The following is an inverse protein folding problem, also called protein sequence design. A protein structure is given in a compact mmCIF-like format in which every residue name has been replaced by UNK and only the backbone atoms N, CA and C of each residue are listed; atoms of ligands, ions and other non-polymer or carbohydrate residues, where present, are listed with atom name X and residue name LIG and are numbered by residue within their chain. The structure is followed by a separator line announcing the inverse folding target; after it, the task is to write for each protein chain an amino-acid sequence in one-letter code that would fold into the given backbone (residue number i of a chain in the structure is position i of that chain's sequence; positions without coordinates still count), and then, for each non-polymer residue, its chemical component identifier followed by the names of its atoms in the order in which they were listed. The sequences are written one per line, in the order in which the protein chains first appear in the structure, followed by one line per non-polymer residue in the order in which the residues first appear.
data_IF_196308412225
#
_entry.id   IF_196308412225
#
_cell.length_a   1.000
_cell.length_b   1.000
_cell.length_c   1.000
_cell.angle_alpha   90.00
_cell.angle_beta   90.00
_cell.angle_gamma   90.00
#
_symmetry.space_group_name_H-M   'P 1'
#
loop_
_entity.id
_entity.type
_entity.pdbx_description
1 polymer ?
#
# COMPACT_ATOMS: atom_id res chain seq x y z
N UNK A 1 -14.21 -8.28 11.37
CA UNK A 1 -15.35 -9.23 11.03
C UNK A 1 -14.72 -9.91 10.26
N UNK A 2 -15.43 -11.17 10.63
CA UNK A 2 -14.78 -12.15 9.35
C UNK A 2 -15.61 -11.66 8.33
N UNK A 3 -15.26 -11.77 6.73
CA UNK A 3 -15.83 -11.85 5.44
C UNK A 3 -16.99 -12.21 5.55
N UNK A 4 -18.04 -12.58 4.25
CA UNK A 4 -19.28 -13.21 4.57
C UNK A 4 -18.56 -14.39 3.88
N UNK A 5 -17.29 -14.91 3.39
CA UNK A 5 -17.06 -16.07 2.97
C UNK A 5 -17.33 -16.49 1.19
N UNK A 6 -17.76 -15.13 0.86
CA UNK A 6 -18.85 -15.42 -0.74
C UNK A 6 -18.07 -14.39 -1.05
N UNK A 7 -18.19 -14.47 -2.59
CA UNK A 7 -17.48 -13.37 -3.95
C UNK A 7 -18.39 -13.09 -5.03
N UNK A 8 -18.34 -12.59 -5.45
CA UNK A 8 -18.87 -12.51 -7.34
C UNK A 8 -17.92 -12.80 -7.83
N UNK A 9 -18.60 -14.14 -8.71
CA UNK A 9 -18.33 -15.04 -9.85
C UNK A 9 -17.09 -14.71 -10.90
N UNK A 10 -16.27 -14.84 -11.38
CA UNK A 10 -14.90 -14.33 -12.39
C UNK A 10 -16.33 -14.36 -13.74
N UNK A 11 -16.30 -13.26 -14.76
CA UNK A 11 -16.63 -12.98 -15.40
C UNK A 11 -16.34 -14.81 -16.82
N UNK A 12 -17.06 -15.29 -16.46
CA UNK A 12 -17.67 -16.54 -17.71
C UNK A 12 -17.57 -16.06 -18.96
N UNK A 13 -16.57 -16.48 -19.82
CA UNK A 13 -16.29 -15.89 -21.43
C UNK A 13 -17.92 -16.20 -21.86
N UNK A 14 -18.43 -15.47 -22.80
CA UNK A 14 -19.86 -15.94 -23.67
C UNK A 14 -20.32 -17.27 -23.93
N UNK A 15 -21.61 -17.65 -23.29
CA UNK A 15 -21.85 -18.91 -23.28
C UNK A 15 -22.14 -20.19 -21.92
N UNK A 16 -21.51 -19.23 -20.60
CA UNK A 16 -21.78 -20.16 -19.51
C UNK A 16 -22.64 -19.58 -18.17
N UNK A 17 -23.87 -19.91 -18.23
CA UNK A 17 -25.11 -19.47 -17.02
C UNK A 17 -23.91 -20.19 -15.56
N UNK A 18 -23.64 -19.23 -14.48
CA UNK A 18 -23.52 -19.70 -13.32
C UNK A 18 -24.16 -20.55 -12.64
N UNK A 19 -23.53 -21.95 -12.12
CA UNK A 19 -24.26 -22.51 -11.73
C UNK A 19 -25.09 -22.09 -10.24
N UNK A 20 -26.42 -22.61 -10.47
CA UNK A 20 -27.62 -22.13 -9.63
C UNK A 20 -27.16 -22.30 -7.47
N UNK A 21 -26.81 -21.03 -6.83
CA UNK A 21 -26.22 -21.12 -5.90
C UNK A 21 -27.14 -20.30 -4.38
N UNK A 22 -27.43 -21.11 -3.36
CA UNK A 22 -27.83 -20.64 -2.02
C UNK A 22 -27.32 -19.03 -1.92
N UNK A 23 -26.43 -18.60 -2.25
CA UNK A 23 -25.89 -17.48 -2.24
C UNK A 23 -26.09 -16.27 -3.49
N UNK A 24 -26.03 -15.49 -2.93
CA UNK A 24 -26.68 -13.98 -4.16
C UNK A 24 -25.51 -12.80 -3.85
N UNK A 25 -25.02 -12.60 -4.60
CA UNK A 25 -24.39 -11.36 -4.56
C UNK A 25 -25.38 -10.32 -4.97
N UNK A 26 -25.38 -8.74 -4.36
CA UNK A 26 -26.40 -8.25 -4.37
C UNK A 26 -25.97 -6.84 -4.86
N UNK A 27 -25.70 -5.86 -5.69
CA UNK A 27 -25.46 -4.92 -5.92
C UNK A 27 -26.59 -3.80 -5.44
N UNK A 28 -25.82 -2.37 -5.82
CA UNK A 28 -26.66 -1.53 -5.23
C UNK A 28 -27.82 -1.75 -3.72
N UNK A 29 -27.29 -1.98 -2.61
CA UNK A 29 -28.18 -2.89 -1.75
C UNK A 29 -27.23 -3.07 -0.73
N UNK A 30 -27.44 -2.12 0.49
CA UNK A 30 -26.32 -2.19 1.93
C UNK A 30 -26.10 -0.97 2.34
N UNK A 31 -25.67 -0.59 3.38
CA UNK A 31 -25.58 0.44 4.35
C UNK A 31 -25.72 1.47 3.96
N UNK A 32 -24.37 1.84 3.11
CA UNK A 32 -23.74 3.18 2.10
C UNK A 32 -25.57 3.66 1.37
N UNK A 33 -25.98 2.64 1.09
CA UNK A 33 -27.14 3.46 0.14
C UNK A 33 -28.68 3.40 0.38
N UNK A 34 -28.34 3.43 2.16
CA UNK A 34 -29.42 4.00 3.05
C UNK A 34 -30.56 2.28 3.02
N UNK A 35 -30.05 1.13 3.09
CA UNK A 35 -30.35 -0.05 3.77
C UNK A 35 -30.08 -0.79 4.56
N UNK A 36 -30.70 -1.16 5.82
CA UNK A 36 -29.96 -2.31 7.00
C UNK A 36 -30.17 -3.63 6.03
N UNK A 37 -29.90 -4.51 7.10
CA UNK A 37 -29.47 -5.93 7.02
C UNK A 37 -30.86 -6.86 6.94
N UNK A 38 -31.56 -5.96 7.97
CA UNK A 38 -32.82 -6.23 8.35
C UNK A 38 -33.87 -6.45 7.64
N UNK A 39 -34.13 -4.74 6.87
CA UNK A 39 -34.83 -4.62 5.58
C UNK A 39 -34.66 -5.50 4.72
N UNK A 40 -33.61 -5.78 4.18
CA UNK A 40 -32.72 -6.52 3.23
C UNK A 40 -33.01 -7.80 3.31
N UNK A 41 -33.08 -8.55 4.47
CA UNK A 41 -33.87 -9.49 5.36
C UNK A 41 -35.13 -9.80 4.83
N UNK A 42 -35.91 -8.86 5.22
CA UNK A 42 -37.50 -9.16 5.03
C UNK A 42 -38.34 -8.90 3.91
N UNK A 43 -37.60 -8.17 2.96
CA UNK A 43 -36.98 -8.14 1.29
C UNK A 43 -37.30 -9.36 0.50
N UNK A 44 -36.26 -10.18 1.01
CA UNK A 44 -35.61 -11.58 0.38
C UNK A 44 -36.49 -12.64 1.30
N UNK A 45 -37.27 -12.55 2.28
CA UNK A 45 -37.82 -13.62 2.82
C UNK A 45 -39.04 -13.90 2.02
N UNK A 46 -39.57 -13.39 1.14
CA UNK A 46 -40.65 -13.41 0.36
C UNK A 46 -40.59 -14.79 -0.97
N UNK A 47 -39.08 -14.75 -0.61
CA UNK A 47 -38.73 -16.05 -2.08
C UNK A 47 -38.01 -17.25 -1.28
N UNK A 48 -38.02 -17.28 0.17
CA UNK A 48 -37.92 -18.92 1.04
C UNK A 48 -36.74 -18.09 2.24
N UNK A 49 -36.60 -19.04 3.54
CA UNK A 49 -35.92 -19.11 4.46
C UNK A 49 -34.31 -18.12 4.01
N UNK A 50 -34.13 -16.98 4.79
CA UNK A 50 -32.83 -16.05 4.28
C UNK A 50 -31.68 -16.95 5.62
N UNK A 51 -31.01 -17.83 5.39
CA UNK A 51 -29.89 -18.25 6.44
C UNK A 51 -29.24 -16.64 6.95
N UNK A 52 -28.67 -15.69 6.02
CA UNK A 52 -28.26 -14.28 6.27
C UNK A 52 -28.02 -13.49 5.57
N UNK A 53 -27.82 -12.25 6.01
CA UNK A 53 -27.28 -10.83 5.21
C UNK A 53 -26.06 -10.62 5.65
N UNK A 54 -24.98 -10.15 4.72
CA UNK A 54 -23.60 -9.59 5.39
C UNK A 54 -23.32 -8.75 3.96
N UNK A 55 -22.58 -7.82 4.46
CA UNK A 55 -21.78 -7.07 3.08
C UNK A 55 -20.57 -7.88 2.90
N UNK A 56 -20.71 -7.75 1.59
CA UNK A 56 -19.89 -8.49 0.20
C UNK A 56 -18.35 -7.92 -0.03
N UNK A 57 -18.35 -6.50 0.39
CA UNK A 57 -17.30 -6.21 0.88
C UNK A 57 -17.26 -4.50 1.84
N UNK A 58 -16.12 -3.76 1.98
CA UNK A 58 -16.07 -3.28 2.82
C UNK A 58 -16.55 -1.46 2.25
N UNK A 59 -17.26 -1.63 0.78
CA UNK A 59 -18.01 -0.82 0.02
C UNK A 59 -18.85 0.02 0.73
N UNK A 60 -20.01 -1.05 1.44
CA UNK A 60 -21.56 -0.73 2.08
C UNK A 60 -22.48 -0.55 1.02
N UNK A 61 -22.09 -0.31 -0.29
CA UNK A 61 -23.04 -1.02 -1.16
C UNK A 61 -24.02 -1.92 -1.93
N UNK A 62 -23.21 -3.00 -1.24
CA UNK A 62 -23.05 -4.51 -2.01
C UNK A 62 -23.18 -5.03 -0.95
N UNK A 63 -24.21 -6.39 -0.51
CA UNK A 63 -24.34 -7.82 0.34
C UNK A 63 -24.42 -8.81 -0.66
N UNK A 64 -23.92 -9.76 0.73
CA UNK A 64 -24.52 -11.23 -0.10
C UNK A 64 -25.51 -11.78 1.26
N UNK A 65 -26.65 -11.94 0.36
CA UNK A 65 -28.11 -12.57 0.95
C UNK A 65 -27.71 -14.07 0.72
N UNK A 66 -28.12 -14.71 1.89
CA UNK A 66 -27.83 -16.49 1.41
C UNK A 66 -29.10 -16.96 2.20
N UNK A 67 -29.64 -17.94 1.13
CA UNK A 67 -31.13 -18.67 1.33
C UNK A 67 -30.92 -19.62 1.82
N UNK A 68 -31.32 -21.10 2.99
CA UNK A 68 -31.27 -22.09 2.79
C UNK A 68 -31.65 -23.35 1.95
N UNK A 69 -32.58 -22.60 0.77
CA UNK A 69 -32.56 -23.54 -0.41
C UNK A 69 -32.19 -22.93 -1.78
N UNK A 70 -31.36 -23.15 -2.77
CA UNK A 70 -31.24 -22.77 -4.15
C UNK A 70 -31.91 -22.35 -4.64
N UNK A 71 -33.26 -22.93 -4.85
CA UNK A 71 -34.73 -22.98 -4.83
C UNK A 71 -35.08 -20.85 -4.87
N UNK A 72 -34.75 -21.04 -3.87
CA UNK A 72 -35.23 -19.48 -3.46
C UNK A 72 -34.45 -18.22 -3.73
N UNK A 73 -33.28 -18.80 -4.12
CA UNK A 73 -32.24 -17.98 -4.16
C UNK A 73 -32.44 -17.96 -6.08
N UNK A 74 -32.81 -18.56 -6.94
CA UNK A 74 -32.77 -18.53 -8.12
C UNK A 74 -34.23 -17.71 -8.19
N UNK A 75 -35.51 -17.60 -7.37
CA UNK A 75 -36.64 -17.21 -7.05
C UNK A 75 -36.25 -15.68 -7.28
N UNK A 76 -35.95 -15.69 -6.38
CA UNK A 76 -34.90 -14.03 -6.17
C UNK A 76 -34.55 -13.36 -6.67
N UNK A 77 -33.76 -14.07 -7.48
CA UNK A 77 -32.72 -13.48 -8.80
C UNK A 77 -33.60 -13.29 -9.97
N UNK A 78 -34.33 -13.85 -10.45
CA UNK A 78 -35.75 -13.88 -11.55
C UNK A 78 -36.28 -12.21 -11.48
N UNK A 79 -36.71 -12.53 -9.67
CA UNK A 79 -38.03 -11.05 -9.24
C UNK A 79 -37.42 -10.15 -9.47
N UNK A 80 -35.89 -10.40 -8.40
CA UNK A 80 -35.29 -9.02 -7.94
C UNK A 80 -34.55 -8.25 -8.90
N UNK A 81 -33.54 -9.02 -10.18
CA UNK A 81 -32.39 -8.75 -10.84
C UNK A 81 -33.09 -7.92 -11.93
N UNK A 82 -32.64 -6.66 -12.12
CA UNK A 82 -32.98 -5.83 -13.23
C UNK A 82 -34.59 -4.81 -13.17
N UNK A 83 -34.72 -5.39 -11.85
CA UNK A 83 -36.07 -4.62 -11.68
C UNK A 83 -36.28 -3.71 -10.39
N UNK A 84 -37.17 -2.93 -10.45
CA UNK A 84 -37.29 -2.08 -9.12
C UNK A 84 -37.79 -3.26 -7.80
N UNK A 85 -37.41 -3.34 -6.77
CA UNK A 85 -37.75 -3.77 -5.70
C UNK A 85 -38.46 -2.92 -4.95
N UNK A 86 -39.96 -2.45 -5.09
CA UNK A 86 -41.08 -1.68 -3.39
C UNK A 86 -39.95 -1.74 -2.38
N UNK A 87 -40.10 -3.42 -2.23
CA UNK A 87 -39.26 -3.74 -0.25
C UNK A 87 -38.46 -2.82 -0.19
N UNK A 88 -37.38 -2.53 -0.69
CA UNK A 88 -36.18 -1.95 -0.81
C UNK A 88 -36.22 0.02 -1.70
N UNK A 89 -37.15 0.51 -1.52
CA UNK A 89 -37.44 2.04 -1.68
C UNK A 89 -37.35 2.20 -3.27
N UNK A 90 -38.21 1.02 -4.21
CA UNK A 90 -38.00 1.18 -5.19
C UNK A 90 -37.04 1.07 -6.41
N UNK A 91 -36.09 0.53 -5.36
CA UNK A 91 -34.21 0.55 -6.18
C UNK A 91 -34.07 -0.88 -6.70
N UNK A 92 -33.39 -0.51 -8.10
CA UNK A 92 -33.04 -1.51 -8.87
C UNK A 92 -31.93 -2.44 -8.53
N UNK A 93 -31.89 -3.44 -8.29
CA UNK A 93 -31.02 -4.62 -7.98
C UNK A 93 -29.88 -4.86 -8.89
N UNK A 94 -29.11 -5.56 -8.83
CA UNK A 94 -27.89 -5.91 -9.73
C UNK A 94 -27.27 -7.30 -8.86
N UNK A 95 -28.35 -8.38 -9.07
CA UNK A 95 -28.09 -9.76 -8.76
C UNK A 95 -27.11 -10.66 -9.27
N UNK A 96 -26.42 -11.78 -8.81
CA UNK A 96 -25.71 -12.76 -9.35
C UNK A 96 -25.29 -13.67 -8.31
N UNK A 97 -25.36 -14.96 -8.57
CA UNK A 97 -24.87 -16.19 -8.11
C UNK A 97 -23.62 -15.63 -7.28
N UNK A 98 -23.63 -15.92 -6.28
CA UNK A 98 -22.28 -16.00 -5.35
C UNK A 98 -21.27 -17.22 -5.08
N UNK A 99 -20.44 -17.36 -5.82
CA UNK A 99 -19.50 -18.03 -4.98
C UNK A 99 -18.55 -18.27 -3.81
N UNK A 100 -18.27 -19.68 -3.24
CA UNK A 100 -17.71 -19.47 -1.99
C UNK A 100 -16.47 -18.91 -2.67
N UNK A 101 -16.17 -17.33 -1.68
CA UNK A 101 -14.75 -17.58 -1.65
C UNK A 101 -14.11 -18.65 -1.42
N UNK A 102 -13.36 -19.14 -2.54
CA UNK A 102 -11.73 -19.71 -2.18
C UNK A 102 -11.24 -18.95 -0.23
N UNK A 103 -10.86 -19.48 0.20
CA UNK A 103 -10.03 -18.79 1.30
C UNK A 103 -8.63 -18.54 0.64
N UNK A 104 -8.62 -16.49 0.43
CA UNK A 104 -7.21 -16.14 0.13
C UNK A 104 -6.31 -17.23 0.64
N UNK A 105 -5.92 -18.53 -0.20
CA UNK A 105 -4.39 -18.74 0.07
C UNK A 105 -3.05 -17.07 0.34
N UNK A 106 -2.57 -17.32 1.38
CA UNK A 106 -1.72 -16.23 0.85
C UNK A 106 -0.80 -16.01 -0.50
N UNK A 107 -1.11 -15.33 -1.16
CA UNK A 107 -0.72 -15.58 -2.44
C UNK A 107 1.03 -15.69 -2.47
N UNK A 108 1.68 -16.64 -2.98
CA UNK A 108 2.95 -17.07 -2.47
C UNK A 108 3.14 -17.41 -1.41
N UNK A 109 4.32 -18.17 -1.03
CA UNK A 109 4.24 -18.61 0.93
C UNK A 109 4.93 -17.43 1.27
N UNK A 110 4.55 -17.24 2.86
CA UNK A 110 4.80 -15.99 3.06
C UNK A 110 5.82 -15.52 3.25
N UNK A 111 6.46 -14.59 2.38
CA UNK A 111 7.77 -13.77 2.62
C UNK A 111 8.00 -13.63 4.10
N UNK A 112 9.13 -14.37 4.49
CA UNK A 112 9.28 -14.25 5.87
C UNK A 112 9.49 -13.15 6.09
N UNK A 113 9.13 -12.81 7.45
CA UNK A 113 8.97 -11.21 7.89
C UNK A 113 10.45 -10.81 9.06
N UNK A 114 11.51 -10.43 8.64
CA UNK A 114 12.30 -10.03 9.71
C UNK A 114 11.76 -8.93 10.83
N UNK A 115 12.07 -8.81 12.18
CA UNK A 115 11.93 -8.16 12.93
C UNK A 115 13.15 -7.22 12.86
N UNK A 116 14.47 -7.80 12.76
CA UNK A 116 15.67 -7.03 12.56
C UNK A 116 16.10 -6.67 11.39
N UNK A 117 17.34 -5.77 11.11
CA UNK A 117 18.11 -5.67 10.22
C UNK A 117 19.13 -6.81 9.91
N UNK A 118 19.21 -7.12 10.99
CA UNK A 118 20.11 -8.66 10.54
C UNK A 118 19.75 -9.83 10.54
N UNK A 119 18.74 -9.87 10.50
CA UNK A 119 17.41 -10.95 9.94
C UNK A 119 17.14 -10.77 8.98
N UNK A 120 16.80 -9.59 8.32
CA UNK A 120 16.75 -9.00 6.85
C UNK A 120 17.98 -9.06 5.72
N UNK A 121 19.00 -8.78 6.60
CA UNK A 121 20.55 -9.50 5.95
C UNK A 121 20.27 -8.72 4.31
N UNK A 122 19.82 -7.67 4.03
CA UNK A 122 20.28 -6.32 3.37
C UNK A 122 21.30 -5.79 3.67
N UNK A 123 22.54 -5.40 2.84
CA UNK A 123 23.64 -5.07 3.41
C UNK A 123 23.08 -3.24 3.36
N UNK A 124 23.50 -2.26 4.57
CA UNK A 124 23.43 -1.27 4.66
C UNK A 124 21.87 -0.96 4.56
N UNK A 125 21.19 -1.93 5.32
CA UNK A 125 20.14 -1.29 6.67
C UNK A 125 20.10 -1.38 7.69
N UNK A 126 19.29 -0.53 8.76
CA UNK A 126 19.78 -0.73 9.89
C UNK A 126 18.57 -0.11 10.34
N UNK A 127 17.85 -0.69 11.65
CA UNK A 127 16.61 -1.21 12.19
C UNK A 127 16.86 -0.42 13.48
N UNK A 128 16.41 0.45 13.94
CA UNK A 128 16.16 1.10 15.49
C UNK A 128 15.23 1.26 16.22
N UNK A 129 14.28 0.25 16.60
CA UNK A 129 13.00 0.19 17.61
C UNK A 129 13.22 0.79 18.74
N UNK A 130 12.19 1.37 18.98
CA UNK A 130 11.54 2.50 19.95
C UNK A 130 13.02 3.82 20.20
N UNK A 131 13.10 4.27 18.66
CA UNK A 131 13.86 5.32 18.44
C UNK A 131 13.47 6.66 19.29
N UNK A 132 12.08 6.98 19.21
CA UNK A 132 11.18 7.98 19.90
C UNK A 132 10.47 7.13 20.97
N UNK A 133 10.29 8.36 21.93
CA UNK A 133 9.49 8.02 22.99
C UNK A 133 8.14 8.07 22.39
N UNK A 134 6.79 7.83 22.95
CA UNK A 134 5.51 7.78 23.14
C UNK A 134 5.02 9.16 22.65
N UNK A 135 5.92 10.32 23.75
CA UNK A 135 5.48 11.60 24.23
C UNK A 135 6.01 12.18 22.87
N UNK A 136 7.73 11.91 22.40
CA UNK A 136 7.83 12.40 21.44
C UNK A 136 7.44 12.18 20.04
N UNK A 137 6.67 11.07 19.79
CA UNK A 137 5.74 10.46 19.16
C UNK A 137 4.57 11.59 18.58
N UNK A 138 3.78 11.64 19.31
CA UNK A 138 2.79 12.15 19.95
C UNK A 138 2.95 14.02 19.58
N UNK A 139 4.41 14.57 20.25
CA UNK A 139 5.05 15.93 19.53
C UNK A 139 5.04 15.95 18.19
N UNK A 140 5.84 14.92 17.31
CA UNK A 140 5.74 15.03 15.83
C UNK A 140 4.27 15.18 15.34
N UNK A 141 3.71 14.19 15.82
CA UNK A 141 2.18 13.62 14.78
C UNK A 141 1.20 15.19 15.12
N UNK A 142 1.31 15.63 16.33
CA UNK A 142 0.25 16.99 16.43
C UNK A 142 1.44 17.98 15.63
N UNK A 143 2.19 18.39 15.37
CA UNK A 143 3.23 18.86 14.53
C UNK A 143 2.43 18.50 12.94
N UNK A 144 2.82 17.64 12.97
CA UNK A 144 2.59 17.84 10.90
C UNK A 144 0.92 17.79 10.89
N UNK A 145 -0.02 17.45 12.05
CA UNK A 145 -1.05 17.68 12.12
C UNK A 145 -1.80 19.38 11.89
N UNK A 146 -1.27 19.73 12.32
CA UNK A 146 -1.76 21.21 12.43
C UNK A 146 -0.97 22.11 11.26
N UNK A 147 -0.28 21.52 9.97
CA UNK A 147 0.04 22.02 8.73
C UNK A 147 -0.51 21.45 7.43
N UNK A 148 -0.74 22.25 6.72
CA UNK A 148 -1.29 21.70 5.33
C UNK A 148 -0.43 20.65 4.71
N UNK A 149 -1.50 19.88 4.18
CA UNK A 149 -1.03 18.59 3.53
C UNK A 149 -1.30 19.04 2.14
N UNK A 150 -0.55 18.15 0.72
CA UNK A 150 0.03 18.22 -0.42
C UNK A 150 -0.86 16.53 -0.94
N UNK A 151 -2.40 16.29 -1.09
CA UNK A 151 -2.84 15.25 -1.39
C UNK A 151 -1.91 14.86 -2.68
N UNK A 152 -2.07 13.38 -2.43
CA UNK A 152 -1.71 12.54 -3.66
C UNK A 152 -2.66 11.98 -3.84
N UNK A 153 -2.93 10.71 -4.98
CA UNK A 153 -4.21 9.78 -5.39
C UNK A 153 -4.89 8.75 -3.95
N UNK A 154 -3.46 8.37 -3.71
CA UNK A 154 -3.63 7.51 -2.11
C UNK A 154 -3.32 7.88 -1.01
N UNK A 155 -2.30 8.96 -0.68
CA UNK A 155 -1.91 9.41 0.15
C UNK A 155 -1.90 10.75 0.46
N UNK A 156 -1.54 11.43 1.57
CA UNK A 156 -1.34 13.09 1.08
C UNK A 156 0.74 13.02 2.32
N UNK A 157 0.95 14.04 1.79
CA UNK A 157 2.67 14.41 2.04
C UNK A 157 2.77 16.08 2.78
N UNK A 158 3.88 16.35 3.12
CA UNK A 158 4.27 17.56 3.27
C UNK A 158 6.27 17.14 3.50
N UNK A 159 6.45 18.26 3.02
CA UNK A 159 8.09 18.67 2.33
C UNK A 159 8.60 19.61 3.21
N UNK A 160 9.74 19.37 3.65
CA UNK A 160 10.73 20.45 4.21
C UNK A 160 11.77 20.69 3.91
N UNK A 161 12.69 21.58 3.76
CA UNK A 161 14.03 21.67 2.94
C UNK A 161 13.76 22.14 1.82
N UNK A 162 13.48 21.15 1.28
CA UNK A 162 13.29 21.01 -0.84
C UNK A 162 12.28 20.04 -0.72
N UNK A 163 10.76 20.74 -1.90
CA UNK A 163 9.99 20.11 -2.48
C UNK A 163 10.40 18.80 -3.34
N UNK A 164 9.72 17.65 -2.78
CA UNK A 164 10.21 16.43 -3.64
C UNK A 164 9.10 16.25 -5.13
N UNK A 165 9.57 16.30 -6.13
CA UNK A 165 8.65 16.99 -7.27
C UNK A 165 8.61 15.18 -8.01
N UNK A 166 7.33 14.79 -7.77
CA UNK A 166 6.74 13.37 -7.90
C UNK A 166 6.71 13.16 -9.18
N UNK A 167 6.73 14.01 -10.60
CA UNK A 167 6.56 14.36 -12.06
C UNK A 167 7.93 13.87 -12.34
N UNK A 168 9.07 14.15 -11.87
CA UNK A 168 10.55 14.01 -12.44
C UNK A 168 11.24 12.92 -11.41
N UNK A 169 10.78 12.84 -10.04
CA UNK A 169 11.03 11.42 -9.28
C UNK A 169 12.36 12.68 -8.75
N UNK A 170 12.41 13.88 -8.52
CA UNK A 170 13.80 14.91 -7.84
C UNK A 170 13.25 15.76 -7.19
N UNK A 171 14.46 16.40 -6.91
CA UNK A 171 14.24 17.83 -6.35
C UNK A 171 14.94 18.82 -7.03
N UNK A 172 14.63 20.20 -7.31
CA UNK A 172 14.69 21.05 -7.49
C UNK A 172 15.93 21.86 -6.56
N UNK A 173 17.04 21.64 -6.59
CA UNK A 173 18.03 22.19 -5.75
C UNK A 173 18.30 23.65 -5.57
N UNK A 174 17.63 24.18 -6.59
CA UNK A 174 17.77 25.74 -6.71
C UNK A 174 16.55 26.27 -5.87
N UNK A 175 15.54 25.22 -5.58
CA UNK A 175 14.22 25.40 -4.81
C UNK A 175 14.15 25.35 -3.57
N UNK A 176 15.28 26.12 -2.49
CA UNK A 176 14.83 25.60 -1.28
C UNK A 176 13.63 26.71 -0.28
N UNK A 177 12.96 25.14 0.23
CA UNK A 177 11.94 26.04 1.10
C UNK A 177 12.34 26.49 2.71
N UNK A 178 13.79 26.56 2.84
CA UNK A 178 13.99 27.12 4.48
C UNK A 178 14.18 25.81 5.14
N UNK A 179 14.94 25.63 6.11
CA UNK A 179 15.11 25.03 7.03
C UNK A 179 14.68 24.22 7.92
N UNK A 180 14.79 22.89 8.19
CA UNK A 180 14.73 21.67 8.88
C UNK A 180 13.43 21.76 9.81
N UNK A 181 12.58 21.89 10.32
CA UNK A 181 11.40 22.92 11.56
C UNK A 181 12.13 21.94 13.03
N UNK A 182 11.95 22.97 13.38
CA UNK A 182 12.33 22.57 15.34
C UNK A 182 11.64 21.76 15.69
N UNK A 183 10.71 21.26 15.31
CA UNK A 183 9.95 19.92 16.17
C UNK A 183 10.26 18.56 15.34
N UNK A 184 11.42 18.65 14.21
CA UNK A 184 12.63 17.33 14.27
C UNK A 184 13.73 17.53 15.41
N UNK A 185 14.30 18.69 15.65
CA UNK A 185 15.73 18.70 16.54
C UNK A 185 16.16 17.52 16.92
N UNK A 186 15.11 17.09 17.99
CA UNK A 186 15.49 16.10 18.58
C UNK A 186 15.84 14.77 18.39
N UNK A 187 14.92 14.40 16.47
CA UNK A 187 15.59 13.34 16.06
C UNK A 187 16.74 13.78 15.18
N UNK A 188 17.31 14.61 14.75
CA UNK A 188 18.44 15.41 13.69
C UNK A 188 19.22 15.03 14.71
N UNK A 189 19.31 15.55 16.19
CA UNK A 189 20.34 15.07 17.34
C UNK A 189 20.48 13.59 17.54
N UNK A 190 19.27 12.68 17.32
CA UNK A 190 19.45 11.45 17.55
C UNK A 190 20.38 10.40 16.17
N UNK A 191 19.68 11.22 14.80
CA UNK A 191 20.44 10.75 13.76
C UNK A 191 21.60 11.08 13.20
N UNK A 192 22.18 12.04 14.07
CA UNK A 192 23.72 12.22 14.26
C UNK A 192 24.40 11.27 15.03
N UNK A 193 23.67 10.42 15.90
CA UNK A 193 24.27 9.24 16.63
C UNK A 193 24.48 7.94 15.82
N UNK A 194 24.23 8.12 14.28
CA UNK A 194 24.24 6.69 13.87
C UNK A 194 26.28 6.63 13.35
N UNK A 195 26.52 5.23 13.75
CA UNK A 195 27.87 5.35 12.70
C UNK A 195 28.09 5.81 11.23
N UNK A 196 28.98 6.12 11.05
CA UNK A 196 29.11 7.29 10.18
C UNK A 196 28.58 7.98 9.35
N UNK A 197 27.81 8.87 10.51
CA UNK A 197 27.24 10.13 10.50
C UNK A 197 28.64 11.04 11.19
N UNK A 198 29.20 11.93 9.54
CA UNK A 198 30.26 12.28 9.88
C UNK A 198 30.30 13.72 10.76
N UNK A 199 30.65 14.15 12.23
CA UNK A 199 30.56 15.61 12.53
C UNK A 199 30.99 17.04 11.57
N UNK A 200 31.98 16.56 10.80
CA UNK A 200 32.56 17.40 9.40
C UNK A 200 31.74 18.21 8.46
N UNK A 201 30.67 17.10 7.96
CA UNK A 201 29.94 17.93 7.30
C UNK A 201 28.74 18.62 7.08
N UNK A 202 29.06 19.56 6.91
CA UNK A 202 27.57 20.72 7.15
C UNK A 202 26.33 20.74 7.22
N UNK A 203 25.71 19.42 7.16
CA UNK A 203 24.19 18.83 7.94
C UNK A 203 24.46 17.49 7.30
N UNK A 204 24.00 16.63 7.91
CA UNK A 204 24.06 14.96 7.54
C UNK A 204 22.40 14.34 6.85
N UNK A 205 21.19 15.62 7.03
CA UNK A 205 20.39 15.82 6.17
C UNK A 205 19.66 17.50 6.10
N UNK A 206 19.17 17.44 5.26
CA UNK A 206 18.67 18.84 4.53
C UNK A 206 17.08 18.55 3.81
N UNK A 207 16.70 17.93 3.49
CA UNK A 207 14.75 17.40 3.28
C UNK A 207 14.30 16.22 4.23
N UNK A 208 13.21 16.57 4.28
CA UNK A 208 12.56 15.94 4.95
C UNK A 208 11.65 15.70 4.16
N UNK A 209 11.07 14.53 3.97
CA UNK A 209 9.32 14.25 3.41
C UNK A 209 8.37 13.58 4.51
N UNK A 210 7.61 14.46 4.93
CA UNK A 210 6.18 12.81 5.68
C UNK A 210 5.27 12.76 4.79
N UNK A 211 4.85 11.24 4.90
CA UNK A 211 3.81 10.72 4.36
C UNK A 211 2.68 10.22 5.24
N UNK A 212 1.56 10.43 4.79
CA UNK A 212 0.53 10.06 5.73
C UNK A 212 -0.26 9.44 5.09
N UNK A 213 -0.27 7.89 5.33
CA UNK A 213 -1.07 6.53 5.08
C UNK A 213 -2.39 6.12 5.22
N UNK A 214 -3.91 6.05 4.79
CA UNK A 214 -4.56 5.67 5.13
C UNK A 214 -4.59 4.13 5.38
N UNK A 215 -5.38 3.54 6.48
CA UNK A 215 -4.73 1.99 6.20
C UNK A 215 -5.61 1.47 4.80
N UNK A 216 -4.50 0.22 4.24
CA UNK A 216 -4.62 -0.62 2.84
C UNK A 216 -4.08 0.51 1.70
N UNK A 217 -3.10 1.52 2.33
CA UNK A 217 -2.52 2.38 1.64
C UNK A 217 -1.06 1.94 1.54
N UNK A 218 -0.63 1.77 0.50
CA UNK A 218 1.15 0.84 0.94
C UNK A 218 1.62 2.38 -0.49
N UNK A 219 2.96 1.75 -0.70
CA UNK A 219 3.45 2.66 -1.87
C UNK A 219 4.39 2.07 -3.17
N UNK A 220 4.26 1.78 -3.64
CA UNK A 220 5.07 1.26 -5.15
C UNK A 220 6.25 0.80 -4.88
N UNK A 221 6.79 -0.08 -5.00
CA UNK A 221 8.81 -0.84 -5.55
C UNK A 221 9.36 0.46 -6.25
N UNK A 222 10.07 1.55 -5.97
CA UNK A 222 10.97 1.97 -6.02
C UNK A 222 12.44 1.75 -5.24
N UNK A 223 13.57 3.01 -6.03
CA UNK A 223 14.47 3.40 -5.57
C UNK A 223 14.23 5.10 -5.35
N UNK A 224 14.70 5.27 -4.25
CA UNK A 224 15.09 6.84 -4.14
C UNK A 224 16.06 6.66 -5.20
N UNK A 225 15.61 8.41 -5.84
CA UNK A 225 16.74 9.02 -7.11
C UNK A 225 18.05 9.10 -6.86
N UNK A 226 19.20 8.48 -7.44
CA UNK A 226 20.40 8.35 -7.22
C UNK A 226 20.85 9.95 -7.46
N UNK A 227 20.40 11.06 -8.38
CA UNK A 227 20.86 12.25 -8.40
C UNK A 227 20.52 13.04 -7.46
N UNK A 228 19.24 12.76 -6.77
CA UNK A 228 18.25 13.46 -5.90
C UNK A 228 19.49 13.52 -4.45
N UNK A 229 19.20 12.71 -4.36
CA UNK A 229 20.03 12.88 -2.56
C UNK A 229 21.15 11.58 -2.18
N UNK A 230 21.71 11.81 -1.60
CA UNK A 230 23.05 11.13 -0.83
C UNK A 230 22.72 9.84 -0.91
N UNK A 231 23.91 9.01 0.03
CA UNK A 231 23.69 8.10 0.69
C UNK A 231 22.67 7.41 1.79
N UNK A 232 22.81 7.99 2.94
CA UNK A 232 21.69 7.85 3.73
C UNK A 232 20.47 8.71 3.67
N UNK A 233 19.60 7.68 3.83
CA UNK A 233 17.90 7.98 3.96
C UNK A 233 17.96 7.60 5.13
N UNK A 234 17.35 8.40 6.36
CA UNK A 234 16.46 7.59 7.10
C UNK A 234 14.81 7.48 7.02
N UNK A 235 14.25 6.89 7.58
CA UNK A 235 12.53 6.52 7.96
C UNK A 235 12.08 6.48 9.26
N UNK A 236 11.69 7.48 9.70
CA UNK A 236 11.33 7.30 11.17
C UNK A 236 9.77 6.62 11.31
N UNK A 237 9.02 5.86 11.42
CA UNK A 237 7.76 5.35 11.23
C UNK A 237 6.92 5.31 12.56
N UNK A 238 5.71 6.31 12.49
CA UNK A 238 4.97 7.25 13.42
C UNK A 238 3.59 5.99 13.40
N UNK A 239 2.99 6.51 14.34
CA UNK A 239 1.58 5.96 14.59
C UNK A 239 0.58 4.56 14.41
N UNK A 240 0.91 4.11 13.22
CA UNK A 240 0.76 3.12 12.70
C UNK A 240 1.60 1.85 12.40
N UNK A 241 1.95 0.45 12.68
CA UNK A 241 2.85 -0.59 11.69
C UNK A 241 2.99 -0.41 10.65
N UNK A 242 3.80 -1.30 9.89
CA UNK A 242 3.62 -1.88 8.24
C UNK A 242 4.81 -3.02 7.81
N UNK A 243 4.93 -3.50 7.28
CA UNK A 243 5.80 -4.23 6.67
C UNK A 243 6.52 -3.69 5.07
N UNK A 244 7.41 -3.51 5.24
CA UNK A 244 8.61 -3.30 4.35
C UNK A 244 8.81 -3.97 3.27
N UNK A 245 9.19 -4.24 1.74
CA UNK A 245 9.82 -5.04 1.30
C UNK A 245 10.75 -4.43 0.48
N UNK A 246 11.99 -5.24 0.72
CA UNK A 246 12.93 -4.87 -0.73
C UNK A 246 13.20 -6.21 -1.61
N UNK A 247 13.12 -5.44 -3.00
CA UNK A 247 13.85 -6.30 -4.12
C UNK A 247 14.46 -5.86 -4.78
N UNK A 248 15.46 -6.76 -4.72
CA UNK A 248 16.50 -6.34 -5.89
C UNK A 248 16.45 -7.32 -6.87
N UNK A 249 16.24 -6.59 -7.73
CA UNK A 249 16.29 -7.19 -9.47
C UNK A 249 17.81 -7.25 -10.17
N UNK A 250 17.76 -8.72 -10.65
CA UNK A 250 19.24 -9.16 -11.05
C UNK A 250 19.75 -8.07 -12.29
N UNK A 251 18.70 -7.84 -13.33
CA UNK A 251 18.99 -7.31 -14.76
C UNK A 251 18.85 -6.05 -14.51
N UNK A 252 18.89 -5.38 -12.97
CA UNK A 252 18.59 -3.30 -13.72
C UNK A 252 17.00 -2.83 -13.77
N UNK A 253 16.35 -3.64 -14.62
CA UNK A 253 14.99 -3.37 -14.77
C UNK A 253 13.91 -3.80 -14.04
N UNK A 254 12.99 -3.22 -13.45
CA UNK A 254 11.41 -3.29 -13.10
C UNK A 254 10.95 -2.92 -14.19
N UNK A 255 10.67 -4.22 -15.03
CA UNK A 255 9.14 -3.52 -15.83
C UNK A 255 8.08 -4.41 -15.17
N UNK A 256 7.07 -3.37 -15.38
CA UNK A 256 5.37 -2.97 -14.82
C UNK A 256 5.45 -4.62 -15.60
N UNK A 257 4.13 -5.30 -15.05
CA UNK A 257 3.37 -6.68 -16.08
C UNK A 257 3.02 -6.08 -17.26
N UNK A 258 3.66 -6.07 -18.33
CA UNK A 258 3.21 -5.98 -19.45
C UNK A 258 1.78 -6.73 -19.52
N UNK A 259 0.67 -5.39 -19.39
CA UNK A 259 -0.66 -6.37 -20.10
C UNK A 259 -0.68 -6.90 -21.48
N UNK A 260 0.03 -7.43 -21.95
CA UNK A 260 -0.23 -8.55 -23.34
C UNK A 260 -2.01 -8.52 -23.27
N UNK A 261 -2.40 -7.79 -24.16
CA UNK A 261 -3.48 -8.50 -24.43
C UNK A 261 -3.39 -9.38 -25.55
N UNK A 262 -3.73 -10.75 -24.98
CA UNK A 262 -3.48 -11.63 -25.54
C UNK A 262 -3.39 -12.84 -24.67
N UNK A 263 -4.48 -13.74 -24.17
CA UNK A 263 -4.50 -15.19 -24.33
C UNK A 263 -3.74 -15.81 -23.64
N UNK A 264 -2.97 -15.54 -22.71
CA UNK A 264 -2.35 -16.80 -21.77
C UNK A 264 -2.36 -16.56 -20.54
N UNK A 265 -3.03 -17.22 -19.43
CA UNK A 265 -3.57 -16.65 -18.49
C UNK A 265 -2.30 -17.15 -17.21
N UNK A 266 -1.39 -18.46 -17.96
CA UNK A 266 -0.30 -18.89 -16.99
C UNK A 266 1.19 -18.39 -17.43
N UNK A 267 1.27 -17.53 -18.04
CA UNK A 267 2.81 -16.67 -18.27
C UNK A 267 3.37 -15.66 -17.50
N UNK A 268 2.50 -14.67 -16.76
CA UNK A 268 3.13 -13.77 -16.23
C UNK A 268 4.36 -14.15 -14.81
N UNK A 269 5.17 -14.55 -16.15
CA UNK A 269 6.40 -14.51 -14.75
C UNK A 269 7.10 -13.00 -14.05
N UNK A 270 6.44 -12.72 -12.85
CA UNK A 270 7.27 -11.72 -12.41
C UNK A 270 8.91 -12.24 -12.48
N UNK A 271 9.65 -10.99 -12.73
CA UNK A 271 10.73 -10.70 -12.85
C UNK A 271 11.82 -11.42 -11.52
N UNK A 272 12.45 -12.25 -11.83
CA UNK A 272 13.46 -13.31 -10.83
C UNK A 272 13.83 -11.97 -10.40
N UNK A 273 13.67 -11.73 -8.79
CA UNK A 273 14.10 -10.83 -8.21
C UNK A 273 14.12 -11.53 -6.41
N UNK A 274 14.97 -10.80 -5.77
CA UNK A 274 15.13 -11.57 -4.39
C UNK A 274 14.40 -10.83 -3.60
N UNK A 275 13.42 -11.46 -2.95
CA UNK A 275 12.55 -10.35 -1.91
C UNK A 275 13.02 -10.66 -0.50
N UNK A 276 13.18 -9.60 0.17
CA UNK A 276 12.66 -10.14 1.77
C UNK A 276 11.95 -9.10 2.32
N UNK A 277 11.73 -8.91 3.58
CA UNK A 277 10.88 -7.88 4.16
C UNK A 277 11.51 -7.91 5.80
N UNK A 278 10.78 -6.15 5.96
CA UNK A 278 10.88 -6.25 7.42
C UNK A 278 9.89 -5.52 7.96
N UNK A 279 9.26 -5.88 9.56
CA UNK A 279 8.47 -5.36 10.48
C UNK A 279 8.72 -3.78 10.48
N UNK A 280 8.42 -2.70 10.48
CA UNK A 280 8.35 -1.39 10.77
C UNK A 280 7.56 -1.23 12.02
N UNK A 281 7.67 -1.38 13.57
CA UNK A 281 6.70 -0.70 14.24
C UNK A 281 6.52 0.28 14.76
N UNK A 282 5.63 1.76 15.18
CA UNK A 282 5.71 2.68 15.45
C UNK A 282 7.23 2.67 16.18
N UNK A 283 7.25 4.23 16.14
CA UNK A 283 8.39 4.55 16.95
C UNK A 283 9.98 4.07 16.27
N UNK A 284 9.94 3.44 15.77
CA UNK A 284 11.45 2.90 15.09
C UNK A 284 12.03 3.68 13.50
N UNK A 285 13.25 3.88 13.75
CA UNK A 285 14.10 4.50 12.58
C UNK A 285 14.83 3.51 11.91
N UNK A 286 14.78 3.42 10.42
CA UNK A 286 15.56 2.76 9.17
C UNK A 286 16.22 3.41 8.74
N UNK A 287 17.45 3.24 8.76
CA UNK A 287 18.36 3.69 8.22
C UNK A 287 18.80 2.44 6.57
N UNK A 288 18.53 3.65 5.49
CA UNK A 288 19.43 2.92 4.40
C UNK A 288 20.30 3.99 3.65
N UNK A 289 21.55 2.38 3.38
CA UNK A 289 22.41 3.27 3.31
C UNK A 289 23.44 2.20 2.35
N UNK A 290 24.39 2.42 1.26
CA UNK A 290 24.90 1.42 0.57
C UNK A 290 24.16 0.50 -0.26
N UNK A 291 24.11 -0.64 -0.51
CA UNK A 291 23.27 -1.54 -1.24
C UNK A 291 21.82 -1.21 -1.40
N UNK A 292 21.49 -1.63 0.08
CA UNK A 292 19.88 -1.34 0.75
C UNK A 292 19.15 0.14 -0.11
N UNK A 293 19.75 1.04 -0.23
CA UNK A 293 19.81 2.66 -0.71
C UNK A 293 19.88 2.67 -2.54
N UNK A 294 20.50 1.44 -2.62
CA UNK A 294 20.92 1.87 -3.91
C UNK A 294 20.52 0.83 -5.24
N UNK A 295 20.62 -0.11 -4.60
CA UNK A 295 20.18 -1.67 -5.48
C UNK A 295 18.79 -2.74 -4.80
N UNK A 296 17.98 -1.79 -3.74
CA UNK A 296 16.93 -2.46 -3.61
C UNK A 296 15.38 -1.80 -3.67
N UNK A 297 14.68 -1.87 -4.05
CA UNK A 297 13.79 -1.26 -4.49
C UNK A 297 12.81 -1.67 -3.54
N UNK A 298 12.71 -0.35 -2.43
CA UNK A 298 11.66 -0.88 -1.00
C UNK A 298 10.12 -0.61 -1.37
N UNK A 299 9.31 -1.20 -0.67
CA UNK A 299 7.84 -1.57 -1.28
C UNK A 299 6.91 -1.40 -0.08
N UNK A 300 5.75 -0.67 0.49
CA UNK A 300 5.20 -1.26 0.91
C UNK A 300 3.85 -1.05 0.58
N UNK A 301 3.40 -3.10 1.18
CA UNK A 301 2.24 -3.55 0.19
C UNK A 301 0.79 -2.77 0.54
N UNK A 302 0.21 -3.09 -0.53
CA UNK A 302 -1.19 -2.24 -0.47
C UNK A 302 -2.34 -3.34 0.14
N UNK A 303 -2.54 -3.33 1.67
CA UNK A 303 -3.35 -4.34 2.46
C UNK A 303 -3.24 -3.42 3.79
N UNK A 304 -4.81 -4.23 4.30
CA UNK A 304 -5.25 -3.61 5.72
C UNK A 304 -4.46 -4.81 6.55
N UNK A 305 -3.76 -5.72 6.53
CA UNK A 305 -3.10 -7.05 6.97
C UNK A 305 -2.08 -7.68 6.65
N UNK A 306 -1.24 -7.63 7.99
CA UNK A 306 0.39 -7.64 7.76
C UNK A 306 0.24 -9.03 8.77
N UNK A 307 1.04 -10.43 8.21
CA UNK A 307 1.54 -11.36 8.97
C UNK A 307 2.78 -11.16 9.13
N UNK A 308 3.31 -11.04 10.67
CA UNK A 308 4.75 -11.13 11.04
C UNK A 308 4.81 -12.45 11.97
N UNK A 309 5.36 -13.15 11.61
CA UNK A 309 6.10 -14.58 11.89
C UNK A 309 4.68 -15.68 12.36
N UNK A 310 3.40 -15.66 11.68
CA UNK A 310 2.49 -16.20 12.06
C UNK A 310 1.59 -15.51 12.81
N UNK A 311 1.97 -14.10 13.32
CA UNK A 311 1.14 -13.25 14.31
C UNK A 311 0.41 -12.28 12.84
N UNK A 312 -0.89 -12.22 12.94
CA UNK A 312 -1.47 -11.18 12.39
C UNK A 312 -2.09 -10.39 12.63
N UNK A 313 -1.49 -8.95 12.11
CA UNK A 313 -1.51 -7.45 12.77
C UNK A 313 -1.99 -6.72 11.52
N UNK A 314 -3.26 -5.93 12.19
CA UNK A 314 -3.94 -5.62 11.99
C UNK A 314 -3.57 -4.09 11.26
N UNK A 315 -3.30 -3.33 10.30
CA UNK A 315 -2.93 -1.76 9.85
C UNK A 315 -3.93 -0.70 10.91
N UNK A 316 -3.26 -0.15 11.73
CA UNK A 316 -3.86 1.28 12.06
C UNK A 316 -4.44 2.24 11.25
N UNK A 317 -5.17 2.46 11.38
CA UNK A 317 -6.40 3.54 10.32
C UNK A 317 -5.52 4.85 9.72
N UNK A 318 -4.30 4.72 10.63
CA UNK A 318 -3.14 5.58 10.14
C UNK A 318 -2.03 5.14 10.21
N UNK A 319 -0.69 5.29 8.85
CA UNK A 319 0.48 5.34 9.30
C UNK A 319 1.25 6.90 9.00
N UNK A 320 1.84 7.19 9.78
CA UNK A 320 3.05 8.60 9.34
C UNK A 320 3.93 8.09 9.38
N UNK A 321 5.09 8.37 8.37
CA UNK A 321 6.43 8.30 7.84
C UNK A 321 7.13 9.43 8.26
N UNK A 322 8.15 10.26 8.59
CA UNK A 322 9.35 10.93 8.34
C UNK A 322 10.66 10.49 7.72
N UNK A 323 10.99 10.86 6.45
CA UNK A 323 11.84 10.52 5.41
C UNK A 323 12.60 11.68 5.48
N UNK A 324 13.76 11.72 6.30
CA UNK A 324 15.08 12.18 6.12
C UNK A 324 16.11 11.98 5.19
N UNK A 325 16.87 12.89 4.09
CA UNK A 325 18.14 13.11 3.41
C UNK A 325 18.63 13.95 3.06
N UNK A 326 19.83 14.18 2.50
CA UNK A 326 20.58 14.96 2.11
C UNK A 326 20.40 14.75 0.82
N UNK A 327 20.25 16.29 -0.12
CA UNK A 327 19.64 16.61 -1.08
C UNK A 327 21.55 17.04 -1.78
N UNK A 328 21.42 16.17 -2.74
CA UNK A 328 22.63 16.31 -3.91
C UNK A 328 22.90 17.03 -4.50
N UNK A 329 23.65 17.62 -4.46
CA UNK A 329 24.02 18.77 -5.45
C UNK A 329 24.91 18.43 -6.96
N UNK A 330 25.65 17.36 -7.24
CA UNK A 330 25.77 16.53 -8.39
C UNK A 330 25.68 15.40 -8.71
N UNK A 331 26.27 15.06 -9.88
CA UNK A 331 26.30 13.60 -10.36
C UNK A 331 26.53 12.69 -9.51
N UNK A 332 25.53 11.57 -9.69
CA UNK A 332 25.78 10.50 -8.44
C UNK A 332 26.96 9.25 -8.91
N UNK A 333 28.39 8.65 -8.88
CA UNK A 333 29.02 7.87 -9.14
C UNK A 333 28.95 6.38 -8.30
N UNK A 334 28.20 6.37 -7.70
CA UNK A 334 27.66 5.31 -6.70
C UNK A 334 28.01 3.68 -7.74
N UNK A 335 28.74 2.39 -7.14
CA UNK A 335 29.13 1.70 -7.72
C UNK A 335 27.67 0.79 -8.17
N UNK A 336 26.52 1.24 -8.02
CA UNK A 336 25.40 0.49 -8.62
C UNK A 336 24.79 0.76 -10.04
N UNK A 337 25.59 1.34 -10.87
CA UNK A 337 25.78 2.16 -12.09
C UNK A 337 24.27 1.50 -13.28
N UNK A 338 24.19 0.45 -12.65
CA UNK A 338 22.50 -0.40 -13.37
C UNK A 338 20.97 0.33 -13.02
N UNK A 339 21.30 0.99 -12.14
CA UNK A 339 20.54 1.37 -10.94
C UNK A 339 19.96 3.13 -11.11
N UNK A 340 21.35 3.43 -11.85
CA UNK A 340 21.63 5.00 -11.28
C UNK A 340 21.57 6.06 -12.67
N UNK A 341 19.93 6.52 -12.01
CA UNK A 341 20.04 7.80 -13.39
C UNK A 341 20.82 8.72 -13.69
N UNK A 342 22.40 8.47 -13.05
CA UNK A 342 23.26 9.49 -13.52
C UNK A 342 24.06 9.06 -13.98
N UNK A 343 24.45 7.53 -14.14
CA UNK A 343 25.19 7.13 -14.86
C UNK A 343 24.89 6.05 -16.51
N UNK A 344 23.60 6.15 -16.02
CA UNK A 344 22.52 5.23 -17.16
C UNK A 344 22.80 6.06 -18.70
N UNK A 345 23.54 5.08 -19.86
CA UNK A 345 24.11 6.00 -21.21
C UNK A 345 23.15 5.92 -21.82
N UNK A 346 21.30 5.81 -21.57
CA UNK A 346 20.33 6.02 -22.26
C UNK A 346 19.77 6.89 -21.94
N UNK A 347 19.98 8.31 -22.64
CA UNK A 347 19.35 9.57 -22.64
C UNK A 347 17.75 9.44 -23.13
N UNK A 348 17.48 8.68 -23.75
CA UNK A 348 16.00 8.13 -24.15
C UNK A 348 15.05 7.33 -23.14
N UNK A 349 16.18 6.56 -21.97
CA UNK A 349 15.22 6.06 -20.63
C UNK A 349 14.91 7.01 -19.77
N UNK A 350 15.28 8.08 -20.02
CA UNK A 350 14.71 9.51 -19.17
C UNK A 350 13.22 9.50 -18.80
N UNK A 351 12.26 8.95 -19.77
CA UNK A 351 10.64 9.13 -19.04
C UNK A 351 10.19 7.77 -19.28
N UNK A 352 10.74 6.69 -19.16
CA UNK A 352 9.90 5.16 -19.86
C UNK A 352 10.12 4.62 -18.73
N UNK A 353 10.27 4.37 -17.32
CA UNK A 353 10.03 3.75 -16.19
C UNK A 353 8.89 4.21 -15.94
N UNK A 354 7.50 3.70 -16.19
CA UNK A 354 6.07 3.45 -15.61
C UNK A 354 5.60 5.16 -15.08
N UNK A 355 4.73 5.32 -15.88
CA UNK A 355 3.61 6.54 -15.71
C UNK A 355 2.61 5.95 -15.24
N UNK A 356 2.67 4.57 -14.35
CA UNK A 356 1.08 3.95 -13.72
C UNK A 356 1.68 3.79 -12.05
N UNK A 357 1.17 4.54 -11.51
CA UNK A 357 1.08 3.82 -10.09
C UNK A 357 2.18 4.96 -9.07
N UNK A 358 1.92 6.24 -9.33
CA UNK A 358 2.24 7.63 -8.57
C UNK A 358 1.24 8.53 -8.55
N UNK A 359 0.22 8.60 -9.65
CA UNK A 359 -0.92 9.23 -9.15
C UNK A 359 -1.47 8.89 -8.71
#
# INVERSE_FOLDING_TARGET
MAGSGYTRPPQLGEGAAPAPSTALYVANCGPAVGLNHDDIRVAFAAFGEVAGVHDADGSGVRVIVRFREPAAAEAAMSALHGRPCAGLAGRVLHIRYSVPAKPKAPVGGSLPVATTASELGVPGIYLVQDFVTAAEEQELLAAVDNRPWKSLAKRRVQHYGYEFMYETRNVDSKQFLGELPPFVSKILDKIMSFPGANKCTSKLVDQLTVNDYPCGVGLSPHIDTHSAFEDMIFSLSLAGPCIMEFRKYLKGSWHAPSMVSGTDKDSIQEPQCIRKAVFLPPRSILLMSGEGRYAWHHYIPHHKIDDVGGQVIKRNTRRVSFTFRKVRMGLCNCEYGQFCDSQSKNINARFTLALVVIM
#
